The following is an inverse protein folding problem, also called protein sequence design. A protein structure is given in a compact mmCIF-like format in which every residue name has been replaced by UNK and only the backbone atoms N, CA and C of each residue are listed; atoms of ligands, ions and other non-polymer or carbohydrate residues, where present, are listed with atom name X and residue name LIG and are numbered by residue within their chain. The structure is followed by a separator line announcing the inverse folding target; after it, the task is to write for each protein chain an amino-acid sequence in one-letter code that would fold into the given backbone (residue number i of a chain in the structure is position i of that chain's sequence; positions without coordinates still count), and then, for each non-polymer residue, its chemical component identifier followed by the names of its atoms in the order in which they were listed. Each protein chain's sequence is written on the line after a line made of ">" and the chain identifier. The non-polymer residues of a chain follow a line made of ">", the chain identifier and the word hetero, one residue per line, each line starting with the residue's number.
data_IF_930735275243
#
_entry.id   IF_930735275243
#
_cell.length_a   1.000
_cell.length_b   1.000
_cell.length_c   1.000
_cell.angle_alpha   90.00
_cell.angle_beta   90.00
_cell.angle_gamma   90.00
#
_symmetry.space_group_name_H-M   'P 1'
#
loop_
_entity.id
_entity.type
_entity.pdbx_description
1 polymer ?
#
# COMPACT_ATOMS: atom_id res chain seq x y z
N UNK A 1 -1.30 -19.87 31.24
CA UNK A 1 -1.69 -20.92 30.26
C UNK A 1 -2.61 -20.38 29.69
N UNK A 2 -2.44 -19.34 28.81
CA UNK A 2 -3.33 -18.22 27.31
C UNK A 2 -3.37 -19.44 26.64
N UNK A 3 -4.55 -19.62 26.36
CA UNK A 3 -5.77 -20.60 25.79
C UNK A 3 -5.22 -20.70 24.04
N UNK A 4 -4.93 -21.46 23.70
CA UNK A 4 -4.17 -21.91 22.52
C UNK A 4 -5.41 -21.92 21.42
N UNK A 5 -6.60 -21.40 21.67
CA UNK A 5 -7.84 -21.43 21.25
C UNK A 5 -7.96 -19.93 20.80
N UNK A 6 -7.18 -18.79 21.72
CA UNK A 6 -7.54 -17.30 21.61
C UNK A 6 -6.44 -17.13 20.72
N UNK A 7 -5.32 -17.43 20.34
CA UNK A 7 -4.60 -17.29 19.33
C UNK A 7 -4.73 -17.87 18.41
N UNK A 8 -5.52 -19.00 18.25
CA UNK A 8 -6.35 -19.35 17.21
C UNK A 8 -7.09 -18.19 16.47
N UNK A 9 -8.06 -17.69 16.82
CA UNK A 9 -9.35 -17.25 16.90
C UNK A 9 -8.20 -15.54 16.30
N UNK A 10 -7.71 -15.18 16.80
CA UNK A 10 -6.91 -13.87 16.35
C UNK A 10 -6.55 -14.00 14.76
N UNK A 11 -5.63 -15.32 14.80
CA UNK A 11 -5.06 -15.43 12.95
C UNK A 11 -6.13 -15.61 12.64
N UNK A 12 -7.22 -16.39 12.90
CA UNK A 12 -8.19 -16.79 11.69
C UNK A 12 -8.89 -15.25 11.53
N UNK A 13 -9.00 -14.07 12.37
CA UNK A 13 -9.86 -13.07 11.95
C UNK A 13 -8.75 -12.26 11.07
N UNK A 14 -7.41 -12.41 11.39
CA UNK A 14 -6.50 -11.66 10.71
C UNK A 14 -5.74 -12.23 9.27
N UNK A 15 -6.57 -13.20 8.53
CA UNK A 15 -6.87 -13.89 7.78
C UNK A 15 -7.00 -13.33 6.42
N UNK A 16 -6.24 -12.97 5.57
CA UNK A 16 -6.72 -12.94 3.99
C UNK A 16 -7.33 -14.03 3.41
N UNK A 17 -8.70 -13.83 2.72
CA UNK A 17 -9.44 -15.05 2.21
C UNK A 17 -8.03 -15.47 1.12
N UNK A 18 -8.24 -17.07 0.90
CA UNK A 18 -7.65 -17.54 0.19
C UNK A 18 -7.48 -17.43 -1.22
N UNK A 19 -6.80 -17.78 -2.08
CA UNK A 19 -6.57 -17.76 -3.08
C UNK A 19 -7.26 -18.87 -3.75
N UNK A 20 -8.31 -18.24 -4.87
CA UNK A 20 -9.40 -19.13 -5.58
C UNK A 20 -8.75 -19.23 -7.08
N UNK A 21 -8.80 -20.58 -6.94
CA UNK A 21 -8.60 -21.13 -8.36
C UNK A 21 -9.49 -20.47 -9.28
N UNK A 22 -9.62 -19.37 -9.27
CA UNK A 22 -10.50 -18.81 -10.93
C UNK A 22 -9.47 -19.00 -11.92
N UNK A 23 -10.01 -19.11 -13.36
CA UNK A 23 -9.44 -19.55 -14.33
C UNK A 23 -8.39 -18.33 -15.11
N UNK A 24 -6.96 -18.87 -14.88
CA UNK A 24 -6.44 -18.19 -15.80
C UNK A 24 -7.45 -16.72 -16.78
N UNK A 25 -6.65 -16.30 -16.24
CA UNK A 25 -7.60 -14.55 -17.58
C UNK A 25 -8.23 -13.66 -16.81
N UNK A 26 -7.56 -12.30 -16.56
CA UNK A 26 -8.40 -11.50 -16.96
C UNK A 26 -7.71 -11.94 -18.22
N UNK A 27 -8.68 -11.62 -19.24
CA UNK A 27 -8.69 -11.70 -20.77
C UNK A 27 -8.62 -9.98 -21.12
N UNK A 28 -7.34 -9.58 -20.29
CA UNK A 28 -7.63 -8.44 -20.75
C UNK A 28 -6.29 -8.20 -21.70
N UNK A 29 -6.80 -8.91 -23.13
CA UNK A 29 -5.79 -9.00 -24.45
C UNK A 29 -5.47 -7.54 -24.39
N UNK A 30 -4.06 -6.95 -24.43
CA UNK A 30 -3.40 -5.99 -23.70
C UNK A 30 -4.07 -5.33 -24.95
N UNK A 31 -4.87 -4.10 -25.24
CA UNK A 31 -5.08 -3.64 -26.13
C UNK A 31 -4.34 -2.35 -26.33
N UNK A 32 -3.54 -2.16 -27.21
CA UNK A 32 -2.45 -0.98 -27.74
C UNK A 32 -2.47 0.55 -27.55
N UNK A 33 -2.27 1.18 -26.60
CA UNK A 33 -2.79 2.94 -26.29
C UNK A 33 -2.83 3.34 -27.48
N UNK A 34 -3.81 3.93 -27.55
CA UNK A 34 -3.85 5.15 -29.27
C UNK A 34 -2.77 6.05 -29.08
N UNK A 35 -1.88 5.99 -30.14
CA UNK A 35 -0.99 7.15 -30.26
C UNK A 35 -1.38 8.84 -30.07
N UNK A 36 -1.23 9.85 -29.41
CA UNK A 36 -1.71 10.65 -28.86
C UNK A 36 -0.59 11.90 -29.45
N UNK A 37 -1.36 13.38 -30.04
CA UNK A 37 -0.33 14.48 -29.62
C UNK A 37 -0.88 14.98 -28.45
N UNK A 38 0.33 15.31 -27.70
CA UNK A 38 -0.14 16.00 -26.36
C UNK A 38 0.88 17.29 -26.19
N UNK A 39 1.64 16.87 -26.50
CA UNK A 39 2.52 18.45 -26.63
C UNK A 39 3.06 18.68 -28.01
N UNK A 40 2.85 18.00 -28.94
CA UNK A 40 3.42 18.44 -30.53
C UNK A 40 4.97 18.29 -30.67
N UNK A 41 5.79 17.87 -29.49
CA UNK A 41 6.89 17.28 -29.45
C UNK A 41 6.90 15.99 -29.81
N UNK A 42 7.52 15.44 -31.34
CA UNK A 42 6.97 14.09 -31.47
C UNK A 42 7.94 12.62 -30.21
N UNK A 43 9.13 13.45 -29.60
CA UNK A 43 10.24 12.42 -28.88
C UNK A 43 9.26 12.77 -27.63
N UNK A 44 8.51 13.98 -27.26
CA UNK A 44 7.82 13.84 -25.83
C UNK A 44 6.83 12.62 -26.51
N UNK A 45 6.27 13.24 -26.95
CA UNK A 45 4.74 12.32 -27.07
C UNK A 45 5.01 10.91 -27.54
N UNK A 46 5.95 10.46 -27.67
CA UNK A 46 6.87 9.27 -27.65
C UNK A 46 6.93 8.47 -26.58
N UNK A 47 7.17 9.50 -25.76
CA UNK A 47 7.87 8.87 -24.36
C UNK A 47 6.73 9.02 -23.51
N UNK A 48 5.56 9.80 -23.82
CA UNK A 48 4.54 10.09 -23.17
C UNK A 48 3.69 8.50 -23.20
N UNK A 49 3.39 8.20 -24.94
CA UNK A 49 2.94 6.56 -25.21
C UNK A 49 3.59 5.65 -24.64
N UNK A 50 4.90 5.49 -24.43
CA UNK A 50 5.36 4.55 -23.54
C UNK A 50 5.10 4.72 -21.84
N UNK A 51 5.00 6.03 -21.15
CA UNK A 51 4.34 5.75 -20.24
C UNK A 51 3.18 4.88 -20.10
N UNK A 52 2.00 5.11 -21.07
CA UNK A 52 0.57 4.47 -21.46
C UNK A 52 1.05 3.26 -21.02
N UNK A 53 1.81 2.87 -22.17
CA UNK A 53 1.99 0.97 -22.14
C UNK A 53 2.92 0.71 -21.22
N UNK A 54 3.76 1.47 -20.11
CA UNK A 54 4.57 0.49 -19.47
C UNK A 54 3.26 0.67 -17.77
N UNK A 55 2.55 1.70 -17.96
CA UNK A 55 1.23 1.83 -16.63
C UNK A 55 0.42 0.28 -17.06
N UNK A 56 0.06 -0.18 -18.22
CA UNK A 56 -0.24 -1.34 -18.21
C UNK A 56 0.17 -2.97 -17.38
N UNK A 57 1.08 -2.32 -17.22
CA UNK A 57 1.83 -3.49 -15.84
C UNK A 57 2.10 -4.65 -16.79
N UNK A 58 1.82 -5.10 -17.86
CA UNK A 58 1.88 -6.13 -18.70
C UNK A 58 3.20 -6.08 -19.15
N UNK A 59 3.96 -7.93 -18.84
CA UNK A 59 5.81 -7.84 -18.59
C UNK A 59 5.94 -7.80 -20.69
N UNK A 60 5.45 -8.17 -21.36
CA UNK A 60 5.87 -8.17 -22.42
C UNK A 60 5.82 -6.62 -23.53
N UNK A 61 4.57 -6.06 -22.46
CA UNK A 61 4.93 -5.15 -23.51
C UNK A 61 5.53 -3.90 -22.48
N UNK A 62 6.02 -4.31 -21.60
CA UNK A 62 7.06 -3.46 -20.90
C UNK A 62 8.11 -3.41 -21.63
N UNK A 63 8.58 -4.54 -22.04
CA UNK A 63 10.31 -5.11 -22.32
C UNK A 63 9.78 -4.41 -23.95
N UNK A 64 9.05 -4.61 -24.43
CA UNK A 64 8.93 -4.24 -26.15
C UNK A 64 8.60 -2.24 -25.54
N UNK A 65 8.37 -2.51 -24.43
CA UNK A 65 8.30 -0.38 -24.67
C UNK A 65 9.87 0.16 -24.38
N UNK A 66 10.50 -0.61 -23.31
CA UNK A 66 11.79 -0.42 -22.73
C UNK A 66 12.39 -0.91 -23.99
N UNK A 67 12.69 -1.35 -24.92
CA UNK A 67 12.83 -1.68 -26.22
C UNK A 67 13.21 -0.41 -27.04
N UNK A 68 12.06 0.14 -27.49
CA UNK A 68 11.08 1.12 -28.42
C UNK A 68 12.05 2.28 -27.53
N UNK A 69 12.07 2.37 -26.05
CA UNK A 69 12.82 3.82 -26.10
C UNK A 69 13.91 4.04 -26.27
N UNK A 70 15.22 3.09 -26.58
CA UNK A 70 16.58 2.84 -27.02
C UNK A 70 16.67 3.36 -28.31
N UNK A 71 15.29 3.58 -29.13
CA UNK A 71 15.30 4.22 -30.70
C UNK A 71 14.93 5.58 -30.56
N UNK A 72 14.94 6.16 -29.32
CA UNK A 72 14.89 7.61 -29.04
C UNK A 72 16.31 8.26 -29.25
N UNK A 73 16.26 9.27 -29.76
CA UNK A 73 17.71 9.74 -30.36
C UNK A 73 18.06 10.83 -28.87
N UNK A 74 16.97 11.73 -28.42
CA UNK A 74 17.47 12.29 -27.60
C UNK A 74 17.53 11.64 -25.82
N UNK A 75 18.35 12.03 -25.48
CA UNK A 75 18.51 11.43 -23.98
C UNK A 75 17.06 11.85 -23.29
N UNK A 76 16.37 10.97 -22.40
CA UNK A 76 15.16 11.09 -21.81
C UNK A 76 14.95 11.88 -20.89
N UNK A 77 16.30 12.35 -20.00
CA UNK A 77 16.51 13.24 -18.90
C UNK A 77 16.75 14.87 -19.81
N UNK A 78 16.63 15.15 -21.13
CA UNK A 78 16.47 16.10 -22.07
C UNK A 78 15.48 16.41 -22.52
N UNK A 79 14.26 15.08 -22.74
CA UNK A 79 13.41 15.14 -22.90
C UNK A 79 12.17 15.59 -21.93
N UNK A 80 12.46 15.33 -20.79
CA UNK A 80 11.64 15.34 -19.27
C UNK A 80 11.83 16.98 -19.12
N UNK A 81 12.99 17.40 -19.44
CA UNK A 81 13.01 18.89 -19.48
C UNK A 81 11.96 19.51 -20.49
N UNK A 82 12.07 19.02 -22.04
CA UNK A 82 11.14 19.54 -22.40
C UNK A 82 9.31 19.93 -22.16
N UNK A 83 9.51 18.45 -21.69
CA UNK A 83 7.58 18.17 -20.88
C UNK A 83 7.70 19.08 -20.10
N UNK A 84 8.51 19.48 -18.93
CA UNK A 84 8.17 20.12 -17.74
C UNK A 84 8.23 21.56 -18.72
N UNK A 85 9.38 21.78 -19.47
CA UNK A 85 8.68 23.62 -19.93
C UNK A 85 7.32 23.35 -20.96
N UNK A 86 6.71 22.42 -21.78
CA UNK A 86 5.37 22.46 -21.66
C UNK A 86 4.53 22.53 -20.92
N UNK A 87 5.04 21.95 -19.84
CA UNK A 87 3.68 21.93 -18.61
C UNK A 87 3.29 23.24 -18.02
N UNK A 88 4.81 23.66 -17.75
CA UNK A 88 4.51 25.51 -17.21
C UNK A 88 4.38 26.29 -18.18
N UNK A 89 3.85 26.00 -19.14
CA UNK A 89 3.61 27.27 -20.75
C UNK A 89 2.13 26.41 -20.37
N UNK A 90 1.69 25.89 -20.46
CA UNK A 90 0.41 25.02 -20.67
C UNK A 90 -0.90 25.49 -19.43
N UNK A 91 0.01 25.82 -18.05
CA UNK A 91 -0.60 25.51 -17.09
C UNK A 91 -0.23 26.98 -16.40
N UNK A 92 0.18 28.30 -16.98
CA UNK A 92 -0.02 29.65 -16.66
C UNK A 92 -0.38 29.88 -14.92
N UNK A 93 0.49 30.51 -14.41
CA UNK A 93 0.38 30.23 -12.78
C UNK A 93 0.09 29.40 -11.75
N UNK A 94 -0.06 28.05 -12.16
CA UNK A 94 0.15 26.84 -11.27
C UNK A 94 1.40 26.64 -11.33
N UNK A 95 2.11 27.05 -10.06
CA UNK A 95 3.37 26.81 -9.35
C UNK A 95 3.57 24.84 -9.23
N UNK A 96 2.82 24.06 -9.54
CA UNK A 96 2.89 22.93 -9.10
C UNK A 96 2.86 22.13 -10.86
N UNK A 97 2.33 22.53 -11.63
CA UNK A 97 2.36 21.77 -13.38
C UNK A 97 3.86 21.59 -13.76
N UNK A 98 4.85 21.88 -13.28
CA UNK A 98 6.25 20.78 -13.45
C UNK A 98 5.90 19.40 -12.86
N UNK A 99 5.31 19.43 -11.43
CA UNK A 99 5.81 18.23 -10.94
C UNK A 99 4.86 17.10 -11.47
N UNK A 100 4.04 17.06 -12.36
CA UNK A 100 3.64 15.76 -13.46
C UNK A 100 4.98 15.52 -14.50
N UNK A 101 6.23 16.31 -14.54
CA UNK A 101 6.86 15.71 -15.29
C UNK A 101 8.03 14.78 -13.96
N UNK A 102 7.97 14.77 -13.27
CA UNK A 102 9.26 13.87 -11.99
C UNK A 102 9.01 12.75 -12.65
N UNK A 103 10.12 12.23 -12.91
CA UNK A 103 10.45 10.81 -12.77
C UNK A 103 10.25 10.49 -14.29
N UNK A 104 9.84 11.78 -15.00
CA UNK A 104 9.57 11.27 -16.99
C UNK A 104 10.66 10.51 -17.58
N UNK A 105 11.68 10.69 -17.04
CA UNK A 105 12.45 9.83 -17.96
C UNK A 105 13.18 8.30 -17.41
N UNK A 106 12.50 8.24 -15.87
CA UNK A 106 12.47 7.05 -15.01
C UNK A 106 11.61 5.45 -15.88
N UNK A 107 11.95 5.49 -16.87
CA UNK A 107 11.04 4.51 -17.09
C UNK A 107 11.23 2.51 -16.23
N UNK A 108 11.95 2.78 -15.91
CA UNK A 108 12.92 1.21 -14.88
C UNK A 108 11.91 1.32 -13.88
N UNK A 109 12.34 2.60 -13.04
CA UNK A 109 11.10 2.33 -11.86
C UNK A 109 9.35 2.65 -12.17
N UNK A 110 9.03 3.16 -12.94
CA UNK A 110 8.33 2.61 -13.59
C UNK A 110 7.34 1.74 -13.81
N UNK A 111 8.56 0.85 -14.45
CA UNK A 111 8.08 -0.31 -14.96
C UNK A 111 7.92 -1.68 -14.00
N UNK A 112 8.82 -1.17 -12.41
CA UNK A 112 8.50 -1.71 -11.37
C UNK A 112 7.48 -1.52 -10.20
N UNK A 113 6.75 -0.37 -10.43
CA UNK A 113 5.79 0.13 -10.03
C UNK A 113 4.36 -0.49 -10.40
N UNK A 114 4.62 -0.32 -11.72
CA UNK A 114 3.76 -0.70 -12.58
C UNK A 114 3.03 -2.33 -12.95
N UNK A 115 4.63 -3.05 -12.41
CA UNK A 115 4.42 -4.85 -12.57
C UNK A 115 3.60 -4.75 -10.90
N UNK A 116 4.38 -4.29 -9.71
CA UNK A 116 4.11 -4.28 -8.40
C UNK A 116 2.36 -4.18 -8.31
N UNK A 117 1.68 -3.05 -9.04
CA UNK A 117 0.29 -2.43 -8.72
C UNK A 117 -0.22 -3.75 -9.17
N UNK A 118 -0.38 -4.06 -10.72
CA UNK A 118 -0.77 -5.57 -11.64
C UNK A 118 -0.83 -6.41 -11.01
N UNK A 119 0.43 -6.93 -10.41
CA UNK A 119 0.68 -8.35 -9.02
C UNK A 119 -0.67 -8.62 -8.18
N UNK A 120 -0.56 -6.99 -7.53
CA UNK A 120 -1.20 -6.83 -6.35
C UNK A 120 -2.76 -6.78 -6.68
N UNK A 121 -3.04 -6.15 -7.96
CA UNK A 121 -4.78 -6.03 -8.32
C UNK A 121 -5.26 -7.77 -8.86
N UNK A 122 -4.24 -8.51 -9.55
CA UNK A 122 -4.41 -9.52 -10.35
C UNK A 122 -4.67 -10.54 -8.67
N UNK A 123 -3.87 -10.42 -7.39
CA UNK A 123 -4.21 -11.09 -6.49
C UNK A 123 -5.30 -10.73 -5.08
N UNK A 124 -5.61 -9.41 -5.52
CA UNK A 124 -7.15 -9.33 -4.66
C UNK A 124 -8.37 -9.54 -6.01
N UNK A 125 -7.99 -9.86 -7.06
CA UNK A 125 -9.26 -10.35 -7.43
C UNK A 125 -9.33 -11.82 -7.52
N UNK A 126 -8.09 -12.27 -7.40
CA UNK A 126 -8.13 -13.86 -6.92
C UNK A 126 -8.46 -14.17 -5.55
N UNK A 127 -8.19 -13.48 -4.68
CA UNK A 127 -9.10 -13.38 -3.27
C UNK A 127 -10.33 -13.04 -2.67
N UNK A 128 -10.81 -11.74 -3.23
CA UNK A 128 -11.82 -11.53 -2.76
C UNK A 128 -12.64 -11.06 -4.30
N UNK A 129 -12.10 -11.32 -5.59
CA UNK A 129 -13.60 -10.75 -6.86
C UNK A 129 -13.92 -9.74 -6.30
N UNK A 130 -15.05 -9.58 -6.80
CA UNK A 130 -15.97 -8.05 -6.58
C UNK A 130 -16.35 -8.42 -5.15
N UNK A 131 -15.66 -8.84 -4.42
CA UNK A 131 -15.91 -8.59 -2.85
C UNK A 131 -14.95 -7.43 -2.45
N UNK A 132 -14.33 -7.09 -3.17
CA UNK A 132 -12.41 -6.70 -2.64
C UNK A 132 -12.70 -5.58 -1.74
N UNK A 133 -13.72 -4.44 -1.59
CA UNK A 133 -14.21 -3.07 -1.56
C UNK A 133 -15.09 -3.33 -0.61
N UNK A 134 -15.80 -4.75 -0.14
CA UNK A 134 -16.77 -5.10 1.31
C UNK A 134 -15.89 -4.99 2.69
N UNK A 135 -16.05 -4.42 3.32
CA UNK A 135 -16.02 -4.74 4.58
C UNK A 135 -15.46 -6.06 5.01
N UNK A 136 -14.57 -6.29 5.64
CA UNK A 136 -14.01 -7.39 6.14
C UNK A 136 -14.40 -7.89 7.84
N UNK A 137 -14.51 -8.87 8.02
CA UNK A 137 -14.78 -9.67 9.58
C UNK A 137 -13.79 -8.89 10.51
N UNK A 138 -12.21 -8.36 10.18
CA UNK A 138 -11.88 -7.60 10.72
C UNK A 138 -12.18 -6.28 10.83
N UNK A 139 -12.31 -5.43 9.51
CA UNK A 139 -12.69 -4.03 9.79
C UNK A 139 -14.00 -3.66 10.33
N UNK A 140 -15.01 -4.69 10.51
CA UNK A 140 -16.22 -4.87 11.05
C UNK A 140 -15.92 -5.19 12.70
N UNK A 141 -14.90 -6.05 13.24
CA UNK A 141 -14.45 -5.92 14.39
C UNK A 141 -13.74 -4.37 14.74
N UNK A 142 -12.99 -3.85 14.17
CA UNK A 142 -12.86 -2.44 14.13
C UNK A 142 -13.79 -1.53 14.48
N UNK A 143 -15.04 -1.40 13.89
CA UNK A 143 -15.79 -0.10 13.67
C UNK A 143 -16.43 -0.64 14.60
N UNK A 144 -17.24 -1.77 14.99
CA UNK A 144 -18.22 -2.19 16.08
C UNK A 144 -16.64 -2.16 18.02
N UNK A 145 -15.26 -1.95 17.85
CA UNK A 145 -14.71 -1.19 18.74
C UNK A 145 -15.31 -0.18 19.18
N UNK A 146 -15.07 0.92 18.52
CA UNK A 146 -15.44 2.06 18.79
C UNK A 146 -17.01 2.88 18.60
N UNK A 147 -17.64 2.15 18.15
CA UNK A 147 -19.24 2.28 18.26
C UNK A 147 -19.45 3.05 19.27
N UNK A 148 -20.12 4.33 18.85
CA UNK A 148 -20.32 5.32 20.17
C UNK A 148 -19.31 6.45 20.25
N UNK A 149 -18.25 6.39 19.84
CA UNK A 149 -17.06 7.07 20.33
C UNK A 149 -17.15 7.81 18.99
N UNK A 150 -17.03 9.16 19.34
CA UNK A 150 -16.55 10.67 18.31
C UNK A 150 -15.04 10.75 17.63
N UNK A 151 -14.38 10.68 16.79
CA UNK A 151 -13.37 10.66 16.09
C UNK A 151 -12.91 12.33 16.71
N UNK A 152 -11.89 12.05 16.53
CA UNK A 152 -11.19 14.19 17.13
C UNK A 152 -11.42 14.77 15.65
N UNK A 153 -10.66 15.92 15.60
CA UNK A 153 -11.11 16.74 14.61
C UNK A 153 -10.98 16.68 13.47
N UNK A 154 -9.75 15.90 13.11
CA UNK A 154 -9.33 15.63 11.92
C UNK A 154 -9.95 14.26 11.14
N UNK A 155 -11.38 13.84 12.32
CA UNK A 155 -11.63 12.18 11.52
C UNK A 155 -11.08 11.41 12.45
N UNK A 156 -9.72 11.10 13.25
CA UNK A 156 -9.43 10.09 13.49
C UNK A 156 -9.43 9.55 14.95
N UNK A 157 -9.41 8.66 15.60
CA UNK A 157 -9.78 7.74 17.06
C UNK A 157 -8.68 7.99 17.68
N UNK A 158 -8.57 8.79 18.67
CA UNK A 158 -7.28 8.60 19.58
C UNK A 158 -7.14 8.44 21.01
N UNK A 159 -6.46 8.03 21.65
CA UNK A 159 -6.53 8.34 23.30
C UNK A 159 -6.90 7.17 24.23
N UNK A 160 -7.25 7.66 25.38
CA UNK A 160 -7.00 5.82 26.45
C UNK A 160 -7.94 5.30 26.35
N UNK A 161 -9.48 6.04 25.86
CA UNK A 161 -10.55 5.37 25.80
C UNK A 161 -10.61 4.17 24.65
N UNK A 162 -9.67 4.43 22.86
CA UNK A 162 -9.64 3.82 22.16
C UNK A 162 -8.92 2.71 22.23
N UNK A 163 -7.54 2.59 23.32
CA UNK A 163 -6.84 1.75 24.21
C UNK A 163 -7.97 0.56 25.05
N UNK A 164 -8.84 1.30 25.71
CA UNK A 164 -9.44 0.29 26.37
C UNK A 164 -10.15 -0.26 25.75
N UNK A 165 -11.32 0.39 24.78
CA UNK A 165 -12.10 -0.21 24.32
C UNK A 165 -11.23 -1.69 23.55
N UNK A 166 -10.20 -1.55 22.79
CA UNK A 166 -9.78 -2.99 22.01
C UNK A 166 -9.11 -3.56 22.93
N UNK A 167 -8.59 -3.08 24.44
CA UNK A 167 -8.10 -3.76 25.29
C UNK A 167 -9.30 -4.92 26.23
N UNK A 168 -10.37 -4.22 26.14
CA UNK A 168 -11.87 -5.00 26.52
C UNK A 168 -11.86 -6.35 25.85
N UNK A 169 -11.49 -6.29 24.48
CA UNK A 169 -11.60 -7.68 23.85
C UNK A 169 -10.63 -8.24 23.65
N UNK A 170 -10.67 -8.89 24.73
CA UNK A 170 -9.20 -9.82 25.57
C UNK A 170 -8.93 -11.15 24.09
N UNK A 171 -9.94 -11.82 23.51
CA UNK A 171 -9.46 -12.81 22.70
C UNK A 171 -8.99 -12.25 21.64
N UNK A 172 -8.79 -10.90 21.37
CA UNK A 172 -8.17 -10.15 19.72
C UNK A 172 -7.51 -9.52 20.43
N UNK A 173 -6.68 -9.41 21.81
CA UNK A 173 -5.44 -8.88 22.30
C UNK A 173 -4.55 -9.52 21.73
N UNK A 174 -3.31 -8.84 20.92
CA UNK A 174 -2.45 -9.62 20.43
C UNK A 174 -1.54 -9.91 22.03
N UNK A 175 -1.41 -11.40 21.96
CA UNK A 175 -0.49 -11.60 23.44
C UNK A 175 1.29 -11.67 22.76
N UNK A 176 1.75 -11.48 22.18
CA UNK A 176 2.96 -11.69 21.45
C UNK A 176 3.33 -10.66 20.49
N UNK A 177 4.88 -10.28 19.91
CA UNK A 177 5.41 -9.61 19.00
C UNK A 177 5.02 -9.83 18.02
N UNK A 178 5.25 -11.63 17.65
CA UNK A 178 4.85 -12.08 16.09
C UNK A 178 3.00 -11.77 15.78
N UNK A 179 2.15 -11.88 16.87
CA UNK A 179 0.92 -11.71 16.41
C UNK A 179 0.42 -10.37 15.91
N UNK A 180 1.15 -9.01 16.96
CA UNK A 180 1.44 -7.81 16.37
C UNK A 180 1.19 -7.53 15.39
N UNK A 181 2.30 -8.44 14.45
CA UNK A 181 3.18 -8.31 12.95
C UNK A 181 2.52 -9.02 11.89
N UNK A 182 1.77 -10.24 12.37
CA UNK A 182 1.05 -10.63 11.61
C UNK A 182 -0.49 -9.83 11.00
N UNK A 183 -0.76 -9.44 12.34
CA UNK A 183 -2.07 -8.29 11.99
C UNK A 183 -2.07 -7.25 11.14
N UNK A 184 -0.62 -6.48 11.81
CA UNK A 184 -0.09 -5.23 11.07
C UNK A 184 0.57 -5.77 9.48
N UNK A 185 0.71 -6.49 9.12
CA UNK A 185 0.88 -7.64 7.79
C UNK A 185 -0.09 -7.85 7.09
N UNK A 186 -1.45 -8.14 7.45
CA UNK A 186 -2.97 -8.02 7.60
C UNK A 186 -3.29 -6.99 6.49
N UNK A 187 -3.36 -5.89 7.73
CA UNK A 187 -3.88 -4.42 6.89
C UNK A 187 -3.08 -4.05 6.09
N UNK A 188 -1.54 -4.05 5.82
CA UNK A 188 -0.27 -3.76 5.06
C UNK A 188 -1.10 -4.37 3.58
N UNK A 189 -1.72 -5.67 3.69
CA UNK A 189 -1.78 -6.50 2.76
C UNK A 189 -3.16 -5.98 2.05
N UNK A 190 -4.06 -5.51 2.49
CA UNK A 190 -5.00 -5.29 2.32
C UNK A 190 -5.68 -3.80 1.37
N UNK A 191 -4.45 -2.94 2.43
CA UNK A 191 -5.01 -1.42 1.55
C UNK A 191 -3.89 -1.92 0.15
N UNK A 192 -2.98 -2.43 0.50
CA UNK A 192 -1.89 -2.57 -0.98
C UNK A 192 -2.67 -2.77 -2.06
N UNK A 193 -3.57 -3.31 -1.63
CA UNK A 193 -4.86 -4.47 -2.60
C UNK A 193 -5.80 -3.67 -3.48
N UNK A 194 -6.38 -2.96 -2.28
CA UNK A 194 -7.45 -1.75 -2.49
C UNK A 194 -6.99 -0.66 -3.30
N UNK A 195 -5.70 -0.26 -2.80
CA UNK A 195 -5.02 0.76 -3.16
C UNK A 195 -4.68 0.76 -4.65
N UNK A 196 -4.39 -0.25 -4.98
CA UNK A 196 -3.62 -0.79 -6.30
C UNK A 196 -4.99 -0.87 -6.92
N UNK A 197 -6.10 -0.61 -6.90
CA UNK A 197 -7.14 -0.72 -7.68
C UNK A 197 -7.92 0.72 -7.43
N UNK A 198 -8.16 1.34 -6.52
CA UNK A 198 -8.82 2.71 -6.36
C UNK A 198 -7.33 3.46 -5.70
N UNK A 199 -7.30 4.49 -6.38
CA UNK A 199 -5.70 5.38 -6.05
C UNK A 199 -6.30 6.21 -4.81
N UNK A 200 -7.55 6.62 -4.39
CA UNK A 200 -7.88 7.55 -3.56
C UNK A 200 -8.70 6.26 -2.27
N UNK A 201 -8.49 4.76 -2.48
CA UNK A 201 -8.29 4.22 -1.08
C UNK A 201 -7.77 4.74 -0.23
N UNK A 202 -8.49 4.93 1.21
CA UNK A 202 -8.05 5.07 2.53
C UNK A 202 -8.56 3.73 3.54
N UNK A 203 -7.86 3.81 4.29
CA UNK A 203 -8.85 2.84 5.62
C UNK A 203 -9.43 3.57 5.99
N UNK A 204 -10.74 2.79 6.61
CA UNK A 204 -11.17 3.53 7.91
C UNK A 204 -10.48 3.96 9.11
N UNK A 205 -11.24 5.18 9.56
CA UNK A 205 -10.65 5.62 10.82
C UNK A 205 -10.20 4.74 11.80
N UNK A 206 -10.88 3.65 11.94
CA UNK A 206 -10.78 2.78 12.89
C UNK A 206 -10.04 1.35 12.97
N UNK A 207 -9.77 1.26 11.90
CA UNK A 207 -8.24 0.53 10.84
C UNK A 207 -7.12 1.00 11.31
N UNK A 208 -7.25 2.04 11.36
CA UNK A 208 -6.24 3.32 11.60
C UNK A 208 -5.91 3.09 12.95
N UNK A 209 -6.75 3.05 14.01
CA UNK A 209 -6.76 3.65 15.52
C UNK A 209 -6.12 2.22 16.16
N UNK A 210 -6.72 0.89 15.49
CA UNK A 210 -6.74 -0.63 15.74
C UNK A 210 -4.81 -0.27 15.21
N UNK A 211 -4.39 -0.07 14.15
CA UNK A 211 -2.70 -0.22 13.66
C UNK A 211 -2.22 0.80 15.05
N UNK A 212 -2.33 2.03 15.28
CA UNK A 212 -1.76 2.74 16.50
C UNK A 212 -1.98 1.38 17.75
N UNK A 213 -2.82 1.19 18.34
CA UNK A 213 -2.93 0.34 19.38
C UNK A 213 -1.90 -1.01 19.49
N UNK A 214 -1.81 -1.45 17.96
CA UNK A 214 -0.57 -2.87 17.48
C UNK A 214 0.76 -2.08 17.63
N UNK A 215 0.63 -0.95 17.37
CA UNK A 215 2.06 -0.11 17.30
C UNK A 215 2.55 -0.15 18.93
N UNK A 216 1.52 0.32 19.67
CA UNK A 216 1.66 0.66 21.52
C UNK A 216 1.92 -0.99 21.96
N UNK A 217 1.52 -1.99 21.53
CA UNK A 217 1.56 -3.39 21.56
C UNK A 217 2.76 -3.54 21.30
N UNK A 218 3.82 -3.20 20.14
CA UNK A 218 4.84 -3.87 19.87
C UNK A 218 6.43 -3.09 20.85
N UNK A 219 5.31 -1.53 20.96
CA UNK A 219 6.41 -1.13 22.15
C UNK A 219 6.05 -1.70 23.92
N UNK A 220 5.30 -2.24 24.40
CA UNK A 220 5.24 -2.36 25.86
C UNK A 220 5.24 -4.38 25.76
N UNK A 221 5.04 -5.07 24.73
CA UNK A 221 5.38 -6.41 24.76
C UNK A 221 6.81 -7.06 24.68
N UNK A 222 7.14 -7.36 26.12
CA UNK A 222 8.18 -8.16 25.89
C UNK A 222 8.93 -9.21 24.83
N UNK A 223 9.89 -9.09 24.12
CA UNK A 223 9.96 -10.04 23.36
C UNK A 223 10.21 -11.56 23.62
N UNK A 224 9.39 -12.74 23.22
CA UNK A 224 9.86 -13.89 23.22
C UNK A 224 11.04 -14.14 23.47
N UNK A 225 11.65 -13.90 22.29
CA UNK A 225 13.25 -14.64 21.91
C UNK A 225 13.85 -13.17 20.99
N UNK A 226 14.86 -13.38 20.61
CA UNK A 226 15.88 -12.37 20.17
C UNK A 226 15.38 -12.17 18.64
N UNK A 227 14.92 -14.06 18.12
CA UNK A 227 14.65 -13.75 16.53
C UNK A 227 13.25 -13.09 16.52
N UNK A 228 12.08 -13.21 16.89
CA UNK A 228 11.14 -12.01 17.53
C UNK A 228 11.54 -10.93 17.36
N UNK A 229 12.23 -10.49 18.23
CA UNK A 229 12.91 -9.36 18.77
C UNK A 229 13.35 -8.29 17.52
N UNK A 230 14.64 -9.08 16.67
CA UNK A 230 14.75 -8.43 15.23
C UNK A 230 13.67 -8.71 14.20
N UNK A 231 12.49 -9.46 14.30
CA UNK A 231 11.47 -9.23 13.08
C UNK A 231 11.08 -8.29 13.20
N UNK A 232 10.83 -7.41 14.46
CA UNK A 232 9.87 -6.26 14.50
C UNK A 232 11.10 -5.01 14.62
N UNK A 233 11.83 -5.72 14.56
CA UNK A 233 13.34 -4.51 14.62
C UNK A 233 12.91 -4.21 12.59
N UNK A 234 13.11 -5.63 11.52
CA UNK A 234 13.50 -5.06 10.58
C UNK A 234 12.09 -4.42 10.08
N UNK A 235 10.94 -4.77 10.46
CA UNK A 235 9.67 -4.57 10.42
C UNK A 235 9.85 -2.74 10.70
N UNK A 236 10.32 -2.11 12.00
CA UNK A 236 10.46 -1.01 11.97
C UNK A 236 11.45 -0.38 10.85
N UNK A 237 12.40 -0.92 10.29
CA UNK A 237 13.24 -0.44 9.58
C UNK A 237 12.34 -0.26 8.04
N UNK A 238 11.67 -1.27 8.14
CA UNK A 238 10.72 -1.04 6.17
C UNK A 238 10.11 -0.50 6.63
N UNK A 239 8.86 -0.12 7.52
CA UNK A 239 8.09 0.60 8.01
C UNK A 239 7.97 1.93 8.86
N UNK A 240 9.33 2.58 8.89
CA UNK A 240 8.93 3.32 10.01
C UNK A 240 8.02 4.42 10.28
N UNK A 241 7.83 5.20 8.90
CA UNK A 241 6.91 6.24 8.74
C UNK A 241 5.32 5.61 9.90
N UNK A 242 5.44 4.48 9.45
CA UNK A 242 3.92 3.74 9.95
C UNK A 242 3.62 3.74 11.33
N UNK A 243 5.10 3.70 12.07
CA UNK A 243 5.70 3.48 13.63
C UNK A 243 5.82 5.30 14.09
N UNK A 244 5.18 5.81 13.70
CA UNK A 244 5.44 7.21 14.12
C UNK A 244 6.49 7.99 15.08
N UNK A 245 5.59 8.57 16.14
CA UNK A 245 6.72 8.54 17.49
C UNK A 245 6.60 7.68 18.39
N UNK A 246 6.20 6.36 18.26
CA UNK A 246 5.94 4.72 18.57
C UNK A 246 7.22 4.58 18.55
N UNK A 247 8.13 4.49 17.48
CA UNK A 247 9.14 4.02 16.81
C UNK A 247 10.46 3.97 17.60
N UNK A 248 10.61 4.82 18.71
CA UNK A 248 11.80 4.82 19.63
C UNK A 248 11.48 4.02 20.67
N UNK A 249 10.00 4.00 21.03
CA UNK A 249 9.60 3.39 22.37
C UNK A 249 10.00 2.00 22.14
N UNK A 250 9.39 1.51 21.00
CA UNK A 250 9.48 0.03 20.36
C UNK A 250 11.04 -0.77 20.37
N UNK A 251 12.28 0.19 19.73
CA UNK A 251 13.41 0.66 19.87
C UNK A 251 13.77 -0.20 21.52
N UNK A 252 13.71 0.91 22.20
CA UNK A 252 13.68 0.54 23.64
C UNK A 252 13.35 -0.99 23.85
N UNK A 253 12.05 -1.57 23.86
CA UNK A 253 11.38 -2.77 24.17
C UNK A 253 12.05 -3.99 23.85
N UNK A 254 12.55 -3.89 22.53
CA UNK A 254 13.17 -4.65 21.71
C UNK A 254 14.87 -5.05 22.24
N UNK A 255 15.32 -4.04 23.00
CA UNK A 255 16.36 -4.04 23.38
C UNK A 255 16.98 -4.74 25.30
N UNK A 256 15.89 -4.67 25.65
CA UNK A 256 15.68 -4.44 27.24
C UNK A 256 15.72 -3.35 27.99
#
# INVERSE_FOLDING_TARGET
>A
MTDVTESAAHREMFTLPPLRESAESLPSAYEKPAEEVVTGDKEVDAVLWLHKVIQSGEPAAIERAKEAAKFIKTPLKDLEKRYTQYLNRANPGNPFASFASIGFADLDSMAEKAIKRRNLQIEAASRFGDDLMHETPAENFCIEALAGLEPGWIGLFEGEEVTERFSARRSMVPSSLSECLHELRYWDKLYAMRHACEWMYEHHSEVCAREDFLVGLLASITPKDRAEAREVYQYVLDNGDKCGDGRSAIIWNLIG
#
